data_IF_095065110149
#
_entry.id   IF_095065110149
#
_cell.length_a   1.000
_cell.length_b   1.000
_cell.length_c   1.000
_cell.angle_alpha   90.00
_cell.angle_beta   90.00
_cell.angle_gamma   90.00
#
_symmetry.space_group_name_H-M   'P 1'
#
loop_
_entity.id
_entity.type
_entity.pdbx_description
1 polymer ?
#
# COMPACT_ATOMS: atom_id res chain seq x y z
N UNK A 1 28.48 -13.39 4.02
CA UNK A 1 27.17 -13.77 3.72
C UNK A 1 26.55 -12.70 3.77
N UNK A 2 25.71 -12.36 2.35
CA UNK A 2 24.28 -11.36 1.95
C UNK A 2 23.60 -11.89 3.00
N UNK A 3 23.11 -11.11 3.70
CA UNK A 3 21.50 -10.91 4.97
C UNK A 3 20.76 -11.32 4.31
N UNK A 4 20.06 -11.86 3.78
CA UNK A 4 18.78 -12.35 2.41
C UNK A 4 17.74 -11.15 3.16
N UNK A 5 17.17 -10.38 2.55
CA UNK A 5 16.37 -9.45 2.61
C UNK A 5 15.18 -10.25 2.61
N UNK A 6 14.02 -10.64 3.39
CA UNK A 6 12.96 -11.51 3.92
C UNK A 6 11.92 -11.47 3.04
N UNK A 7 11.95 -9.71 3.26
CA UNK A 7 10.73 -8.44 3.19
C UNK A 7 10.78 -8.30 1.54
N UNK A 8 11.70 -8.44 0.82
CA UNK A 8 11.81 -8.47 -0.18
C UNK A 8 11.39 -9.56 -1.65
N UNK A 9 10.99 -10.64 -0.96
CA UNK A 9 10.36 -11.38 -1.97
C UNK A 9 8.88 -10.95 -1.93
N UNK A 10 8.18 -10.87 -3.30
CA UNK A 10 7.00 -11.04 -3.51
C UNK A 10 6.66 -12.18 -4.12
N UNK A 11 5.49 -13.41 -3.75
CA UNK A 11 4.70 -14.13 -3.67
C UNK A 11 3.31 -13.71 -4.81
N UNK A 12 3.58 -13.95 -5.67
CA UNK A 12 2.28 -13.61 -7.04
C UNK A 12 1.78 -14.82 -7.23
N UNK A 13 0.42 -15.12 -6.78
CA UNK A 13 -0.31 -16.34 -7.32
C UNK A 13 -1.09 -16.01 -8.99
N UNK A 14 -0.24 -16.91 -9.83
CA UNK A 14 -1.12 -16.75 -11.52
C UNK A 14 -2.36 -17.25 -11.79
N UNK A 15 -2.96 -18.00 -10.62
CA UNK A 15 -4.57 -18.73 -10.96
C UNK A 15 -5.32 -17.57 -10.39
N UNK A 16 -4.69 -16.83 -9.59
CA UNK A 16 -5.80 -15.50 -9.38
C UNK A 16 -5.43 -13.98 -9.82
N UNK A 17 -5.03 -14.13 -11.18
CA UNK A 17 -4.99 -12.81 -11.49
C UNK A 17 -6.12 -12.00 -11.90
N UNK A 18 -7.09 -13.00 -12.20
CA UNK A 18 -8.26 -12.11 -12.52
C UNK A 18 -8.68 -11.62 -11.61
N UNK A 19 -8.38 -11.97 -10.10
CA UNK A 19 -8.69 -11.34 -9.03
C UNK A 19 -8.33 -9.83 -9.17
N UNK A 20 -6.96 -10.03 -9.48
CA UNK A 20 -6.24 -8.64 -9.17
C UNK A 20 -7.01 -7.47 -10.21
N UNK A 21 -7.31 -8.17 -11.78
CA UNK A 21 -7.64 -6.84 -12.49
C UNK A 21 -9.39 -6.81 -12.29
N UNK A 22 -10.04 -7.42 -11.72
CA UNK A 22 -11.29 -7.27 -11.04
C UNK A 22 -11.37 -6.11 -10.25
N UNK A 23 -10.44 -6.71 -9.43
CA UNK A 23 -10.42 -5.55 -8.42
C UNK A 23 -9.94 -3.81 -8.85
N UNK A 24 -9.01 -3.91 -9.72
CA UNK A 24 -8.41 -2.64 -10.49
C UNK A 24 -9.40 -1.93 -11.02
N UNK A 25 -10.63 -3.03 -11.85
CA UNK A 25 -11.32 -2.53 -12.62
C UNK A 25 -12.72 -2.02 -11.53
N UNK A 26 -12.74 -2.29 -10.20
CA UNK A 26 -13.50 -2.02 -9.67
C UNK A 26 -13.47 -0.50 -9.40
N UNK A 27 -11.93 -0.25 -8.95
CA UNK A 27 -11.42 0.76 -8.22
C UNK A 27 -11.43 1.98 -9.29
N UNK A 28 -11.10 1.24 -10.47
CA UNK A 28 -11.06 2.23 -11.41
C UNK A 28 -12.71 3.11 -12.01
N UNK A 29 -13.75 2.38 -11.67
CA UNK A 29 -15.42 2.42 -12.44
C UNK A 29 -15.73 2.88 -10.63
N UNK A 30 -15.33 3.01 -9.97
CA UNK A 30 -15.70 3.77 -8.28
C UNK A 30 -15.31 5.07 -8.67
N UNK A 31 -13.79 5.17 -8.90
CA UNK A 31 -13.68 6.51 -8.69
C UNK A 31 -13.42 7.78 -10.22
N UNK A 32 -14.05 6.70 -11.05
CA UNK A 32 -14.76 7.57 -12.66
C UNK A 32 -15.81 8.00 -12.05
N UNK A 33 -17.01 7.26 -11.09
CA UNK A 33 -18.13 7.26 -10.48
C UNK A 33 -18.23 9.22 -9.36
N UNK A 34 -17.38 8.86 -8.72
CA UNK A 34 -17.12 9.44 -7.74
C UNK A 34 -16.70 10.92 -8.53
N UNK A 35 -15.71 11.02 -9.51
CA UNK A 35 -15.35 11.85 -10.28
C UNK A 35 -16.41 12.89 -11.13
N UNK A 36 -17.70 12.77 -11.04
CA UNK A 36 -18.82 13.06 -11.74
C UNK A 36 -19.62 14.20 -10.10
N UNK A 37 -19.00 14.15 -9.01
CA UNK A 37 -19.11 14.93 -8.04
C UNK A 37 -18.10 15.72 -8.31
N UNK A 38 -18.39 17.16 -8.47
CA UNK A 38 -17.16 18.08 -8.32
C UNK A 38 -16.33 18.74 -7.32
N UNK A 39 -17.03 18.24 -5.94
CA UNK A 39 -16.53 18.06 -4.53
C UNK A 39 -15.32 17.31 -4.78
N UNK A 40 -15.05 16.17 -5.37
CA UNK A 40 -14.14 15.06 -5.46
C UNK A 40 -13.47 14.87 -6.19
N UNK A 41 -13.73 15.49 -7.82
CA UNK A 41 -13.28 15.73 -9.02
C UNK A 41 -11.52 15.32 -9.07
N UNK A 42 -11.27 16.02 -8.46
CA UNK A 42 -9.60 16.18 -9.00
C UNK A 42 -9.01 15.02 -7.54
N UNK A 43 -9.56 14.82 -6.62
CA UNK A 43 -9.06 13.68 -5.69
C UNK A 43 -9.12 12.56 -6.47
N UNK A 44 -10.14 12.13 -7.16
CA UNK A 44 -10.50 11.29 -7.81
C UNK A 44 -9.25 10.71 -9.20
N UNK A 45 -9.34 11.85 -10.34
CA UNK A 45 -8.52 11.95 -10.97
C UNK A 45 -6.97 12.21 -10.61
N UNK A 46 -6.54 12.32 -9.24
CA UNK A 46 -5.16 11.95 -8.93
C UNK A 46 -4.95 10.86 -8.35
N UNK A 47 -5.80 10.19 -7.51
CA UNK A 47 -6.27 8.69 -7.34
C UNK A 47 -6.16 7.53 -8.69
N UNK A 48 -7.11 8.09 -10.06
CA UNK A 48 -7.16 7.36 -11.19
C UNK A 48 -5.91 7.18 -11.86
N UNK A 49 -4.68 8.68 -12.00
CA UNK A 49 -3.39 8.57 -12.21
C UNK A 49 -2.51 7.53 -11.28
N UNK A 50 -2.76 7.49 -10.26
CA UNK A 50 -2.38 6.45 -9.29
C UNK A 50 -1.97 5.04 -9.47
N UNK A 51 -3.58 4.82 -9.50
CA UNK A 51 -4.08 3.41 -9.79
C UNK A 51 -3.49 2.75 -11.14
N UNK A 52 -3.90 3.99 -12.13
CA UNK A 52 -3.44 3.63 -13.74
C UNK A 52 -1.75 3.27 -14.03
N UNK A 53 -1.24 3.77 -13.19
CA UNK A 53 -0.03 4.17 -13.34
C UNK A 53 1.20 2.42 -12.92
N UNK A 54 0.51 1.82 -12.30
CA UNK A 54 1.35 0.55 -11.73
C UNK A 54 0.78 -0.79 -12.28
N UNK A 55 1.15 -1.72 -12.34
CA UNK A 55 1.06 -3.01 -12.69
C UNK A 55 0.81 -4.34 -11.67
N UNK A 56 -0.11 -4.93 -11.45
CA UNK A 56 -0.57 -5.40 -10.41
C UNK A 56 -0.84 -6.77 -10.76
N UNK A 57 -0.94 -7.95 -9.39
CA UNK A 57 -0.33 -9.14 -9.36
C UNK A 57 -1.04 -9.70 -7.84
N UNK A 58 -2.09 -10.86 -8.13
CA UNK A 58 -2.69 -11.61 -7.00
C UNK A 58 -1.59 -11.84 -6.02
N UNK A 59 -1.73 -10.51 -5.17
CA UNK A 59 -0.39 -11.62 -3.84
C UNK A 59 -0.22 -12.18 -2.94
N UNK A 60 0.23 -13.24 -2.87
CA UNK A 60 -0.61 -13.99 -1.65
C UNK A 60 0.39 -13.78 -0.35
N UNK A 61 -0.45 -13.21 0.85
CA UNK A 61 0.42 -13.37 1.81
C UNK A 61 0.94 -14.26 3.01
N UNK A 62 2.49 -14.83 2.15
CA UNK A 62 2.70 -16.06 3.27
C UNK A 62 4.11 -15.72 3.80
N UNK A 63 4.29 -16.10 4.74
CA UNK A 63 5.97 -16.12 5.16
C UNK A 63 6.69 -16.81 4.25
N UNK A 64 7.98 -16.19 4.05
CA UNK A 64 9.05 -16.10 2.64
C UNK A 64 10.27 -16.81 3.78
N UNK A 65 10.21 -16.18 5.08
CA UNK A 65 11.26 -16.44 6.20
C UNK A 65 11.04 -18.10 6.39
N UNK A 66 12.79 -18.83 5.60
CA UNK A 66 12.94 -19.99 5.52
C UNK A 66 13.23 -20.32 6.77
N UNK A 67 13.95 -19.75 7.63
CA UNK A 67 14.23 -20.43 9.27
C UNK A 67 12.52 -19.99 9.78
N UNK A 68 11.92 -19.16 9.76
CA UNK A 68 10.24 -19.32 10.33
C UNK A 68 9.93 -20.91 9.72
N UNK A 69 9.76 -20.87 8.66
CA UNK A 69 9.19 -22.07 8.00
C UNK A 69 9.74 -23.54 8.50
N UNK A 70 10.75 -23.53 8.81
CA UNK A 70 11.71 -24.68 9.32
C UNK A 70 10.85 -25.09 10.58
N UNK A 71 10.88 -23.54 11.36
CA UNK A 71 10.64 -23.99 12.88
C UNK A 71 9.36 -24.20 13.35
N UNK A 72 7.93 -23.86 12.07
CA UNK A 72 6.95 -23.84 12.52
C UNK A 72 6.30 -24.98 11.18
N UNK A 73 5.76 -26.08 10.88
CA UNK A 73 5.48 -26.77 9.74
C UNK A 73 4.00 -26.05 9.24
N UNK A 74 3.15 -25.18 10.13
CA UNK A 74 1.85 -24.34 9.97
C UNK A 74 2.02 -23.39 9.42
N UNK A 75 3.32 -22.95 9.11
CA UNK A 75 4.11 -21.86 8.21
C UNK A 75 4.46 -22.24 6.81
N UNK A 76 4.18 -23.39 6.83
CA UNK A 76 4.82 -23.99 5.27
C UNK A 76 3.69 -24.76 4.21
N UNK A 77 2.65 -23.65 3.84
CA UNK A 77 1.26 -24.00 3.32
C UNK A 77 1.56 -24.81 1.82
N UNK A 78 0.85 -26.02 1.33
CA UNK A 78 0.68 -26.22 0.04
C UNK A 78 0.30 -25.11 -0.87
N UNK A 79 1.31 -25.14 -1.64
CA UNK A 79 0.79 -24.35 -2.87
C UNK A 79 0.42 -24.68 -4.45
N UNK A 80 -0.52 -24.83 -4.54
CA UNK A 80 -1.48 -25.88 -5.63
C UNK A 80 -1.58 -24.63 -6.77
N UNK A 81 -0.84 -24.59 -7.78
CA UNK A 81 -0.93 -23.83 -8.55
C UNK A 81 0.75 -23.32 -9.03
N UNK A 82 0.24 -22.25 -9.83
CA UNK A 82 1.09 -21.42 -10.98
C UNK A 82 1.80 -20.11 -9.80
N UNK A 83 2.47 -20.32 -9.49
CA UNK A 83 3.37 -18.81 -8.88
C UNK A 83 4.48 -17.89 -9.60
N UNK A 84 4.34 -17.04 -9.20
CA UNK A 84 5.67 -16.24 -9.75
C UNK A 84 6.20 -15.65 -8.43
N UNK A 85 7.49 -15.97 -8.20
CA UNK A 85 8.47 -15.28 -7.25
C UNK A 85 9.35 -13.97 -7.72
N UNK A 86 9.01 -13.03 -7.33
CA UNK A 86 9.80 -11.91 -7.74
C UNK A 86 10.63 -11.46 -6.37
N UNK A 87 12.08 -10.61 -6.63
CA UNK A 87 12.74 -10.13 -5.19
C UNK A 87 13.01 -9.14 -6.00
N UNK A 88 12.81 -8.12 -5.04
CA UNK A 88 12.96 -6.61 -5.30
C UNK A 88 13.80 -5.86 -4.07
N UNK A 89 15.22 -5.61 -4.80
CA UNK A 89 16.03 -4.92 -3.95
C UNK A 89 15.63 -3.80 -2.44
N UNK A 90 16.21 -4.14 -1.40
CA UNK A 90 15.96 -2.96 -0.80
C UNK A 90 16.26 -1.64 -1.17
N UNK A 91 14.96 -1.08 -0.93
CA UNK A 91 14.72 0.38 -1.01
C UNK A 91 15.42 1.11 0.57
N UNK A 92 15.63 2.24 0.34
CA UNK A 92 16.33 2.69 1.69
C UNK A 92 15.07 4.00 1.17
N UNK A 93 14.15 4.13 0.91
CA UNK A 93 13.56 5.21 0.75
C UNK A 93 11.88 4.63 1.14
N UNK A 94 11.17 5.23 1.56
CA UNK A 94 9.84 5.29 1.60
C UNK A 94 9.42 6.33 0.47
N UNK A 95 7.47 5.66 0.48
CA UNK A 95 6.96 6.74 -0.97
C UNK A 95 5.73 7.32 -0.13
N UNK A 96 5.74 8.25 -0.45
CA UNK A 96 4.27 9.11 -0.46
C UNK A 96 3.38 9.26 -1.18
N UNK A 97 2.21 8.59 -1.27
CA UNK A 97 1.03 8.47 -2.61
C UNK A 97 0.01 8.76 -1.90
N UNK A 98 -1.31 8.53 -2.48
CA UNK A 98 -2.67 9.12 -2.51
C UNK A 98 -3.23 10.64 -2.66
N UNK A 99 -3.69 11.38 -1.63
CA UNK A 99 -4.16 12.67 -1.43
C UNK A 99 -3.45 13.61 -1.29
N UNK A 100 -1.75 12.79 -1.64
CA UNK A 100 -1.27 14.39 -0.95
C UNK A 100 0.13 14.36 -2.10
N UNK A 101 0.92 15.59 -2.39
CA UNK A 101 2.01 15.70 -3.58
C UNK A 101 2.98 14.37 -3.32
N UNK A 102 2.85 13.49 -4.80
CA UNK A 102 3.67 12.74 -4.33
C UNK A 102 5.09 12.69 -4.44
N UNK A 103 5.84 12.04 -3.29
CA UNK A 103 7.14 12.20 -3.09
C UNK A 103 8.17 10.89 -2.71
N UNK A 104 8.94 10.74 -2.84
CA UNK A 104 10.08 9.82 -2.11
C UNK A 104 10.87 9.89 -1.49
N UNK A 105 11.00 10.26 0.00
CA UNK A 105 11.73 10.32 1.34
C UNK A 105 12.78 8.88 1.67
N UNK A 106 14.06 9.61 1.86
CA UNK A 106 15.03 8.73 2.36
C UNK A 106 14.55 7.88 3.36
N UNK A 107 15.01 6.33 3.74
CA UNK A 107 14.50 6.15 4.96
C UNK A 107 15.26 6.51 5.89
N UNK A 108 14.56 7.05 7.45
CA UNK A 108 15.61 7.39 8.71
C UNK A 108 14.57 6.58 9.86
N UNK A 109 15.49 5.56 10.29
CA UNK A 109 15.15 4.93 11.19
C UNK A 109 14.50 5.66 12.71
N UNK A 110 15.23 6.80 13.09
CA UNK A 110 14.51 7.64 13.79
C UNK A 110 12.82 8.50 13.05
N UNK A 111 12.47 8.05 12.11
CA UNK A 111 11.04 9.07 11.18
C UNK A 111 9.72 8.06 12.32
N UNK A 112 8.69 8.47 12.31
CA UNK A 112 7.69 8.74 12.43
C UNK A 112 6.57 8.82 10.65
N UNK A 113 5.78 8.11 10.92
CA UNK A 113 4.87 8.45 9.83
C UNK A 113 4.40 10.12 9.56
N UNK A 114 4.22 10.59 11.01
CA UNK A 114 4.42 12.20 10.86
C UNK A 114 5.43 12.89 10.15
N UNK A 115 6.69 12.20 10.51
CA UNK A 115 8.16 13.25 10.07
C UNK A 115 7.95 13.25 8.14
N UNK A 116 7.35 11.59 8.45
CA UNK A 116 7.32 11.23 6.49
C UNK A 116 6.40 12.62 6.08
N UNK A 117 5.25 13.07 6.07
CA UNK A 117 4.12 13.85 5.88
C UNK A 117 4.51 15.25 6.11
N UNK A 118 5.31 15.47 7.29
CA UNK A 118 5.67 16.76 7.16
C UNK A 118 6.20 17.84 5.61
N UNK A 119 5.95 18.82 6.33
CA UNK A 119 6.06 19.88 5.22
C UNK A 119 5.56 19.35 3.78
N UNK A 120 4.91 17.99 3.41
CA UNK A 120 4.24 17.87 2.35
C UNK A 120 2.19 18.87 2.08
N UNK A 121 2.23 19.06 0.77
CA UNK A 121 0.85 19.61 0.57
C UNK A 121 0.56 18.13 0.23
N UNK A 122 -0.89 18.20 0.81
CA UNK A 122 -2.14 17.28 0.97
C UNK A 122 -2.88 18.12 0.33
N UNK A 123 -3.82 17.23 -0.56
CA UNK A 123 -5.13 17.85 -1.42
C UNK A 123 -6.40 17.85 -0.64
N UNK A 124 -7.39 18.70 -1.26
CA UNK A 124 -8.39 19.47 0.02
C UNK A 124 -9.09 17.96 0.68
N UNK A 125 -9.24 16.90 -0.31
CA UNK A 125 -9.81 15.97 0.42
C UNK A 125 -9.20 14.64 0.69
N UNK A 126 -7.76 15.46 1.09
CA UNK A 126 -6.95 14.35 2.03
C UNK A 126 -7.45 14.28 3.39
N UNK A 127 -6.82 12.67 3.78
CA UNK A 127 -7.03 13.12 5.58
C UNK A 127 -5.75 13.86 6.62
N UNK A 128 -6.19 14.40 7.17
CA UNK A 128 -5.44 14.78 7.54
C UNK A 128 -4.70 14.44 8.90
N UNK A 129 -5.71 13.55 9.23
CA UNK A 129 -5.46 13.11 11.10
C UNK A 129 -5.03 11.30 10.81
N UNK A 130 -4.79 10.74 9.43
CA UNK A 130 -4.41 9.08 9.66
C UNK A 130 -4.11 8.87 8.18
N UNK A 131 -3.27 8.30 7.81
CA UNK A 131 -2.60 7.30 7.18
C UNK A 131 -2.22 6.32 6.96
N UNK A 132 -2.77 5.12 5.60
CA UNK A 132 -2.20 3.82 5.62
C UNK A 132 -1.06 3.96 5.35
N UNK A 133 -0.17 2.62 6.50
CA UNK A 133 1.25 2.34 6.03
C UNK A 133 1.20 1.07 5.46
N UNK A 134 1.53 0.77 3.87
CA UNK A 134 1.62 -0.49 3.65
C UNK A 134 2.96 -0.91 3.19
N UNK A 135 3.25 -2.27 4.03
CA UNK A 135 4.76 -2.46 4.05
C UNK A 135 5.20 -3.04 3.14
N UNK A 136 6.71 -3.13 2.72
CA UNK A 136 7.04 -4.20 1.73
C UNK A 136 6.74 -5.63 1.42
N UNK A 137 6.03 -6.05 2.15
CA UNK A 137 5.14 -7.59 2.63
C UNK A 137 3.84 -7.51 2.19
N UNK A 138 3.70 -6.61 1.98
CA UNK A 138 1.93 -6.36 1.35
C UNK A 138 1.11 -5.73 2.39
N UNK A 139 1.08 -6.23 3.50
CA UNK A 139 0.60 -5.98 5.00
C UNK A 139 0.23 -4.04 4.91
N UNK A 140 -1.19 -4.09 4.98
CA UNK A 140 -1.06 -2.42 5.17
C UNK A 140 -1.91 -1.98 6.92
N UNK A 141 -1.57 -1.43 7.24
CA UNK A 141 -2.61 -0.45 8.56
C UNK A 141 -2.60 1.14 8.40
N UNK A 142 -4.34 1.24 9.01
CA UNK A 142 -4.36 2.96 9.39
C UNK A 142 -3.79 3.16 10.78
N UNK A 143 -2.80 4.22 10.87
CA UNK A 143 -2.20 4.82 11.56
C UNK A 143 -2.56 6.41 12.05
N UNK A 144 -2.59 7.23 12.86
CA UNK A 144 -2.77 8.14 13.20
C UNK A 144 -1.64 9.12 13.15
N UNK A 145 -1.66 10.50 12.54
CA UNK A 145 -0.54 10.67 12.46
C UNK A 145 -0.73 12.54 13.06
N UNK A 146 -1.45 12.46 13.31
CA UNK A 146 -1.89 14.36 13.79
C UNK A 146 -1.36 14.22 15.45
N UNK A 147 -1.26 15.48 15.94
CA UNK A 147 -0.86 15.94 17.15
C UNK A 147 -1.45 15.21 18.36
N UNK A 148 -2.80 14.92 18.05
CA UNK A 148 -4.09 14.39 19.25
C UNK A 148 -4.19 12.99 19.18
N UNK A 149 -3.37 12.43 17.75
CA UNK A 149 -3.92 11.17 18.21
C UNK A 149 -2.30 10.72 16.79
N UNK A 150 -1.71 10.76 16.89
CA UNK A 150 -0.43 10.29 17.13
C UNK A 150 0.25 8.77 17.69
N UNK A 151 0.69 7.86 16.68
CA UNK A 151 0.61 6.61 17.49
C UNK A 151 1.91 6.15 17.55
N UNK A 152 2.90 7.13 17.08
CA UNK A 152 4.19 7.01 16.71
C UNK A 152 4.68 5.85 16.21
N UNK A 153 4.14 5.69 15.32
CA UNK A 153 4.41 4.22 14.35
C UNK A 153 5.95 4.68 13.25
N UNK A 154 6.59 3.57 13.74
CA UNK A 154 8.34 3.62 12.78
C UNK A 154 7.62 3.20 11.42
N UNK A 155 8.06 2.91 10.36
CA UNK A 155 7.95 2.22 9.01
C UNK A 155 8.98 1.42 8.75
N UNK A 156 9.27 0.93 8.25
CA UNK A 156 10.15 -0.19 7.31
C UNK A 156 10.63 0.48 6.11
N UNK A 157 11.69 0.31 5.64
CA UNK A 157 12.57 0.98 4.76
C UNK A 157 11.89 0.33 3.03
N UNK A 158 11.40 0.89 1.92
CA UNK A 158 10.48 0.47 1.09
C UNK A 158 8.76 0.55 1.12
N UNK A 159 8.78 0.99 2.24
CA UNK A 159 6.87 0.93 2.77
C UNK A 159 6.04 2.35 1.37
N UNK A 160 5.68 2.10 1.70
CA UNK A 160 4.24 3.29 1.09
C UNK A 160 3.32 4.11 2.42
N UNK A 161 3.55 5.22 2.68
CA UNK A 161 2.46 5.85 3.33
C UNK A 161 1.34 6.60 2.09
N UNK A 162 0.37 5.83 2.32
CA UNK A 162 -0.95 6.50 1.45
C UNK A 162 -1.79 7.31 2.81
N UNK A 163 -2.36 8.38 2.08
CA UNK A 163 -3.02 9.41 2.16
C UNK A 163 -4.26 9.44 1.67
N UNK A 164 -5.34 8.86 2.24
CA UNK A 164 -6.70 8.33 1.73
C UNK A 164 -7.46 9.75 1.91
N UNK A 165 -9.11 9.90 2.13
CA UNK A 165 -9.91 10.96 2.04
C UNK A 165 -10.38 11.36 3.39
N UNK A 166 -10.53 12.05 3.68
CA UNK A 166 -10.83 12.71 5.11
C UNK A 166 -12.65 13.10 5.30
N UNK A 167 -12.77 11.92 5.08
CA UNK A 167 -14.43 11.53 5.36
C UNK A 167 -14.66 9.94 5.30
N UNK A 168 -15.57 10.10 6.78
CA UNK A 168 -16.30 9.28 7.83
C UNK A 168 -17.26 8.48 6.58
N UNK A 169 -17.57 8.74 5.21
CA UNK A 169 -18.98 7.84 4.41
C UNK A 169 -18.29 6.37 4.39
N UNK A 170 -19.04 6.19 4.50
CA UNK A 170 -18.79 4.07 4.21
C UNK A 170 -18.11 3.95 2.92
N UNK A 171 -18.69 4.18 1.92
CA UNK A 171 -18.16 4.12 0.48
C UNK A 171 -17.21 4.72 0.30
N UNK A 172 -16.88 5.54 0.79
CA UNK A 172 -15.44 6.37 0.37
C UNK A 172 -14.37 5.54 1.47
N UNK A 173 -14.61 4.88 2.53
CA UNK A 173 -13.72 4.23 3.46
C UNK A 173 -13.67 2.46 2.50
N UNK A 174 -14.54 2.24 2.11
CA UNK A 174 -14.62 0.88 1.20
C UNK A 174 -13.61 0.76 -0.04
N UNK A 175 -13.92 2.23 -0.70
CA UNK A 175 -13.02 2.69 -1.88
C UNK A 175 -11.53 2.67 -1.24
N UNK A 176 -11.18 3.44 -0.07
CA UNK A 176 -9.91 3.52 0.61
C UNK A 176 -9.40 2.22 0.54
N UNK A 177 -10.15 1.33 1.32
CA UNK A 177 -9.43 0.08 1.36
C UNK A 177 -9.40 -0.91 0.30
N UNK A 178 -10.04 -0.56 -0.73
CA UNK A 178 -9.71 -1.42 -1.92
C UNK A 178 -8.49 -0.79 -2.73
N UNK A 179 -8.61 0.34 -2.42
CA UNK A 179 -7.32 1.20 -3.33
C UNK A 179 -5.96 0.46 -2.31
N UNK A 180 -6.00 0.31 -1.06
CA UNK A 180 -4.98 0.20 -0.62
C UNK A 180 -4.23 -1.32 -0.94
N UNK A 181 -5.43 -2.28 -0.61
CA UNK A 181 -5.36 -3.23 -1.20
C UNK A 181 -4.62 -3.71 -2.16
N UNK A 182 -4.74 -3.12 -3.22
CA UNK A 182 -4.36 -2.48 -5.29
C UNK A 182 -2.75 -2.20 -4.85
N UNK A 183 -2.59 -1.07 -4.11
CA UNK A 183 -1.43 -0.70 -3.77
C UNK A 183 -0.53 -1.91 -3.17
N UNK A 184 -0.92 -2.99 -2.59
CA UNK A 184 -0.06 -3.73 -1.63
C UNK A 184 -0.19 -5.20 -2.84
N UNK A 185 -0.19 -5.13 -4.31
CA UNK A 185 -0.43 -5.95 -5.40
C UNK A 185 0.23 -5.56 -6.03
N UNK A 186 0.65 -4.05 -5.70
CA UNK A 186 2.11 -4.02 -7.08
C UNK A 186 3.01 -4.46 -7.19
N UNK A 187 3.27 -4.90 -8.63
CA UNK A 187 4.51 -6.35 -9.14
C UNK A 187 5.69 -5.22 -9.34
N UNK A 188 6.68 -5.01 -8.20
CA UNK A 188 7.48 -4.16 -8.16
C UNK A 188 8.73 -4.28 -9.56
#
# INVERSE_FOLDING_TARGET
QALSFHEGFQLFNLNKQAEADALLQNVRQQLLELAKNEDYRQASQLLLTLVEKHQYGYRENINLDIDAVRLKTDLNPALPGHYALKQTSRENQVFLLGLITPKTVPFSADFEVADYIAGSTLNDNGNKSEAWVISPNGNSSKVGYSYWNNQHVSVQPGSTIFIGFNASNDDLQALESDIVKLLGMIKG
#
